data_IF_444544946740
#
_entry.id   IF_444544946740
#
_cell.length_a   1.000
_cell.length_b   1.000
_cell.length_c   1.000
_cell.angle_alpha   90.00
_cell.angle_beta   90.00
_cell.angle_gamma   90.00
#
_symmetry.space_group_name_H-M   'P 1'
#
loop_
_entity.id
_entity.type
_entity.pdbx_description
1 polymer ?
#
# COMPACT_ATOMS: atom_id res chain seq x y z
N UNK A 1 -36.70 -9.09 -6.67
CA UNK A 1 -36.34 -10.42 -7.74
C UNK A 1 -36.47 -9.61 -8.69
N UNK A 2 -35.69 -8.72 -9.62
CA UNK A 2 -35.86 -8.42 -10.45
C UNK A 2 -34.45 -8.50 -10.98
N UNK A 3 -33.82 -9.93 -11.85
CA UNK A 3 -32.81 -9.98 -12.44
C UNK A 3 -32.09 -8.94 -13.15
N UNK A 4 -30.84 -9.28 -13.39
CA UNK A 4 -29.70 -8.50 -14.26
C UNK A 4 -29.36 -9.96 -15.47
N UNK A 5 -30.84 -9.93 -15.94
CA UNK A 5 -31.01 -11.11 -17.19
C UNK A 5 -31.38 -10.56 -18.49
N UNK A 6 -32.36 -9.17 -18.31
CA UNK A 6 -32.74 -8.89 -19.89
C UNK A 6 -31.89 -7.49 -19.97
N UNK A 7 -31.44 -7.06 -21.25
CA UNK A 7 -30.79 -6.06 -21.58
C UNK A 7 -29.30 -5.72 -21.87
N UNK A 8 -28.91 -6.38 -22.00
CA UNK A 8 -27.67 -6.14 -23.10
C UNK A 8 -27.23 -7.47 -24.13
N UNK A 9 -27.93 -7.30 -25.23
CA UNK A 9 -27.57 -7.99 -26.31
C UNK A 9 -25.95 -7.94 -26.73
N UNK A 10 -25.33 -8.56 -26.36
CA UNK A 10 -23.94 -8.48 -26.97
C UNK A 10 -23.48 -10.85 -27.16
N UNK A 11 -23.60 -10.76 -28.38
CA UNK A 11 -24.22 -12.30 -28.57
C UNK A 11 -22.66 -13.35 -28.17
N UNK A 12 -21.75 -12.78 -27.78
CA UNK A 12 -20.67 -13.29 -27.59
C UNK A 12 -19.92 -13.28 -26.14
N UNK A 13 -20.57 -12.58 -25.17
CA UNK A 13 -19.72 -12.08 -23.49
C UNK A 13 -20.56 -13.42 -22.99
N UNK A 14 -19.87 -14.55 -22.54
CA UNK A 14 -19.86 -14.90 -21.38
C UNK A 14 -19.93 -14.64 -20.65
N UNK A 15 -20.97 -13.77 -19.67
CA UNK A 15 -20.69 -13.02 -18.60
C UNK A 15 -19.94 -13.98 -17.36
N UNK A 16 -19.79 -15.05 -17.41
CA UNK A 16 -19.24 -16.21 -15.93
C UNK A 16 -18.19 -16.74 -16.75
N UNK A 17 -17.25 -15.81 -17.79
CA UNK A 17 -15.85 -16.18 -17.73
C UNK A 17 -15.19 -16.22 -17.03
N UNK A 18 -13.77 -16.71 -16.77
CA UNK A 18 -12.73 -15.99 -15.94
C UNK A 18 -12.32 -15.42 -17.32
N UNK A 19 -11.12 -13.90 -16.86
CA UNK A 19 -10.38 -13.45 -17.79
C UNK A 19 -8.77 -13.45 -17.78
N UNK A 20 -9.20 -14.49 -18.47
CA UNK A 20 -7.33 -15.55 -17.93
C UNK A 20 -6.28 -14.70 -19.29
N UNK A 21 -7.11 -14.43 -20.24
CA UNK A 21 -6.35 -14.16 -21.20
C UNK A 21 -5.75 -12.49 -21.36
N UNK A 22 -6.50 -11.78 -20.27
CA UNK A 22 -6.05 -10.09 -19.58
C UNK A 22 -5.03 -10.49 -18.77
N UNK A 23 -4.88 -11.79 -18.01
CA UNK A 23 -4.15 -11.76 -16.30
C UNK A 23 -2.28 -12.18 -17.43
N UNK A 24 -2.39 -12.78 -18.33
CA UNK A 24 -1.21 -13.67 -18.82
C UNK A 24 -0.09 -12.84 -19.19
N UNK A 25 -0.82 -11.50 -19.83
CA UNK A 25 0.34 -10.51 -20.81
C UNK A 25 1.27 -9.33 -19.82
N UNK A 26 1.47 -9.56 -18.69
CA UNK A 26 2.09 -8.55 -17.86
C UNK A 26 1.02 -7.60 -16.99
N UNK A 27 2.06 -6.98 -15.88
CA UNK A 27 1.05 -6.41 -14.66
C UNK A 27 0.32 -5.31 -15.33
N UNK A 28 0.74 -4.36 -16.42
CA UNK A 28 0.28 -3.32 -16.70
C UNK A 28 -0.79 -3.33 -17.81
N UNK A 29 -0.86 -4.26 -18.76
CA UNK A 29 -2.29 -5.22 -19.30
C UNK A 29 -3.14 -5.66 -18.03
N UNK A 30 -2.49 -6.31 -17.45
CA UNK A 30 -3.58 -7.04 -16.70
C UNK A 30 -4.33 -6.00 -16.05
N UNK A 31 -3.91 -4.80 -15.34
CA UNK A 31 -4.36 -3.81 -15.22
C UNK A 31 -5.43 -2.79 -15.54
N UNK A 32 -4.75 -2.73 -16.86
CA UNK A 32 -5.91 -2.25 -18.00
C UNK A 32 -6.75 -2.83 -18.43
N UNK A 33 -6.51 -4.59 -18.33
CA UNK A 33 -8.25 -5.24 -19.12
C UNK A 33 -9.14 -5.63 -17.88
N UNK A 34 -8.45 -5.50 -16.44
CA UNK A 34 -9.31 -5.58 -15.46
C UNK A 34 -10.07 -4.66 -14.86
N UNK A 35 -9.90 -3.22 -16.03
CA UNK A 35 -11.44 -2.27 -15.86
C UNK A 35 -12.73 -2.74 -16.07
N UNK A 36 -13.47 -2.60 -15.85
CA UNK A 36 -14.65 -2.81 -16.58
C UNK A 36 -15.36 -4.44 -15.63
N UNK A 37 -13.88 -4.92 -15.17
CA UNK A 37 -14.19 -6.79 -14.85
C UNK A 37 -15.34 -6.50 -13.34
N UNK A 38 -16.10 -8.00 -13.26
CA UNK A 38 -16.85 -7.71 -11.94
C UNK A 38 -15.69 -8.76 -10.95
N UNK A 39 -15.81 -8.01 -9.27
CA UNK A 39 -15.11 -8.51 -8.56
C UNK A 39 -16.61 -9.00 -7.83
N UNK A 40 -16.82 -10.30 -7.53
CA UNK A 40 -18.10 -11.21 -7.27
C UNK A 40 -17.54 -11.94 -6.00
N UNK A 41 -18.47 -12.05 -4.82
CA UNK A 41 -18.63 -12.76 -3.52
C UNK A 41 -19.81 -13.65 -3.38
N UNK A 42 -19.56 -14.44 -3.43
CA UNK A 42 -20.75 -15.18 -2.79
C UNK A 42 -20.42 -15.45 -1.59
N UNK A 43 -22.44 -15.66 -1.10
CA UNK A 43 -22.84 -15.93 0.24
C UNK A 43 -23.16 -17.27 0.87
N UNK A 44 -22.70 -17.84 1.94
CA UNK A 44 -23.90 -19.02 2.08
C UNK A 44 -25.45 -19.19 1.71
N UNK A 45 -25.90 -18.20 2.05
CA UNK A 45 -27.09 -18.21 1.44
C UNK A 45 -27.88 -18.14 0.36
N UNK A 46 -26.48 -18.57 -0.30
CA UNK A 46 -26.88 -18.21 -2.30
C UNK A 46 -26.44 -16.76 -2.57
N UNK A 47 -26.90 -15.72 -1.86
CA UNK A 47 -26.77 -14.26 -2.62
C UNK A 47 -25.50 -13.92 -2.75
N UNK A 48 -25.50 -12.96 -3.89
CA UNK A 48 -24.19 -12.53 -4.16
C UNK A 48 -23.96 -11.03 -3.77
N UNK A 49 -22.51 -10.39 -3.82
CA UNK A 49 -22.35 -8.84 -3.85
C UNK A 49 -21.02 -8.66 -4.64
N UNK A 50 -21.43 -7.58 -6.03
CA UNK A 50 -20.52 -7.68 -6.99
C UNK A 50 -20.00 -5.81 -7.18
N UNK A 51 -18.83 -6.16 -7.10
CA UNK A 51 -18.42 -4.76 -7.77
C UNK A 51 -17.70 -4.57 -9.24
N UNK A 52 -18.19 -3.75 -9.73
CA UNK A 52 -17.20 -3.26 -11.27
C UNK A 52 -15.99 -2.66 -11.05
N UNK A 53 -15.03 -3.33 -11.53
CA UNK A 53 -13.11 -2.78 -10.83
C UNK A 53 -13.03 -1.18 -11.83
N UNK A 54 -13.21 -0.38 -11.49
CA UNK A 54 -12.92 1.26 -11.79
C UNK A 54 -11.39 1.77 -11.43
N UNK A 55 -10.68 1.00 -10.60
CA UNK A 55 -9.38 1.60 -10.16
C UNK A 55 -8.42 0.52 -10.17
N UNK A 56 -7.36 0.22 -10.65
CA UNK A 56 -6.13 -0.65 -10.15
C UNK A 56 -5.59 -0.13 -10.36
N UNK A 57 -4.18 -0.81 -9.94
CA UNK A 57 -2.42 -0.35 -9.79
C UNK A 57 -1.75 -1.50 -10.42
N UNK A 58 -0.56 -1.35 -10.95
CA UNK A 58 0.09 -2.54 -11.52
C UNK A 58 1.47 -2.20 -10.78
N UNK A 59 2.07 -3.62 -10.31
CA UNK A 59 2.94 -3.90 -9.26
C UNK A 59 3.83 -5.26 -10.32
N UNK A 60 4.79 -5.25 -10.40
CA UNK A 60 5.78 -6.57 -10.63
C UNK A 60 7.14 -6.61 -10.15
N UNK A 61 7.90 -7.44 -10.50
CA UNK A 61 9.26 -8.10 -9.98
C UNK A 61 9.87 -6.86 -10.44
N UNK A 62 10.16 -5.87 -11.09
CA UNK A 62 10.89 -4.93 -11.75
C UNK A 62 10.85 -3.94 -10.89
N UNK A 63 9.60 -3.53 -10.14
CA UNK A 63 9.09 -2.01 -9.20
C UNK A 63 9.61 -2.44 -8.41
N UNK A 64 10.64 -1.19 -7.84
CA UNK A 64 10.35 -1.31 -6.50
C UNK A 64 9.78 -0.57 -5.62
N UNK A 65 8.36 -0.31 -6.02
CA UNK A 65 7.46 -0.10 -5.48
C UNK A 65 6.53 -1.71 -4.75
N UNK A 66 7.21 -2.35 -5.46
CA UNK A 66 6.32 -3.70 -5.61
C UNK A 66 6.71 -4.45 -4.34
N UNK A 67 5.83 -5.45 -3.57
CA UNK A 67 6.27 -6.57 -2.56
C UNK A 67 7.11 -7.39 -3.15
N UNK A 68 7.22 -7.67 -4.41
CA UNK A 68 8.13 -9.01 -5.08
C UNK A 68 9.60 -8.17 -5.23
N UNK A 69 9.74 -7.11 -5.36
CA UNK A 69 11.24 -6.37 -6.04
C UNK A 69 12.19 -6.84 -5.19
N UNK A 70 12.35 -7.05 -3.75
CA UNK A 70 13.76 -8.07 -3.54
C UNK A 70 13.13 -9.81 -3.34
N UNK A 71 12.84 -9.95 -4.48
CA UNK A 71 12.13 -11.57 -4.62
C UNK A 71 11.58 -12.15 -3.41
N UNK A 72 10.94 -13.61 -3.82
CA UNK A 72 10.15 -14.58 -3.05
C UNK A 72 10.11 -14.44 -1.73
N UNK A 73 8.85 -13.85 -1.22
CA UNK A 73 9.25 -14.55 0.62
C UNK A 73 7.86 -15.43 0.92
N UNK A 74 7.76 -15.93 2.32
CA UNK A 74 6.15 -16.32 2.81
C UNK A 74 5.09 -15.33 2.79
N UNK A 75 5.47 -13.73 3.07
CA UNK A 75 4.69 -12.94 2.75
C UNK A 75 3.99 -12.65 1.41
N UNK A 76 4.55 -12.69 0.11
CA UNK A 76 4.26 -12.53 -1.02
C UNK A 76 4.25 -13.34 -1.82
N UNK A 77 4.24 -14.71 -1.67
CA UNK A 77 4.57 -15.75 -1.76
C UNK A 77 3.18 -16.00 -3.28
N UNK A 78 2.06 -15.77 -2.86
CA UNK A 78 1.24 -15.61 -4.17
C UNK A 78 1.34 -15.16 -4.95
N UNK A 79 2.06 -14.42 -5.52
CA UNK A 79 2.28 -12.84 -6.40
C UNK A 79 3.05 -13.88 -6.95
N UNK A 80 4.01 -14.74 -7.02
CA UNK A 80 4.62 -15.61 -7.88
C UNK A 80 4.21 -16.70 -8.26
N UNK A 81 3.36 -17.53 -7.87
CA UNK A 81 1.80 -17.91 -8.19
C UNK A 81 1.59 -17.75 -9.79
N UNK A 82 0.66 -18.80 -10.01
CA UNK A 82 -0.44 -18.63 -11.35
C UNK A 82 -1.09 -17.63 -10.67
N UNK A 83 -1.14 -16.86 -12.32
CA UNK A 83 -2.16 -15.79 -12.84
C UNK A 83 -3.59 -16.19 -12.10
N UNK A 84 -4.63 -15.36 -11.68
CA UNK A 84 -6.33 -15.60 -11.40
C UNK A 84 -5.98 -15.63 -10.20
N UNK A 85 -4.98 -15.57 -9.18
CA UNK A 85 -5.44 -15.96 -7.44
C UNK A 85 -5.21 -14.65 -6.89
N UNK A 86 -6.26 -14.49 -5.72
CA UNK A 86 -5.93 -13.02 -4.72
C UNK A 86 -4.76 -13.38 -3.97
N UNK A 87 -4.01 -12.38 -3.46
CA UNK A 87 -3.04 -11.70 -2.58
C UNK A 87 -3.84 -11.01 -1.94
N UNK A 88 -3.64 -11.47 -0.63
CA UNK A 88 -4.47 -10.21 0.35
C UNK A 88 -3.46 -10.36 1.40
N UNK A 89 -3.60 -8.72 1.51
CA UNK A 89 -2.45 -7.82 2.75
C UNK A 89 -2.75 -7.31 3.63
N UNK A 90 -2.11 -7.36 4.82
CA UNK A 90 -2.76 -6.71 5.35
C UNK A 90 -1.64 -5.09 5.63
N UNK A 91 -2.36 -4.10 5.70
CA UNK A 91 -1.83 -2.94 5.57
C UNK A 91 -2.36 -1.75 6.76
N UNK A 92 -1.54 -1.04 7.08
CA UNK A 92 -1.52 -0.22 8.56
C UNK A 92 -2.27 -0.72 9.34
N UNK A 93 -2.08 -1.65 9.37
CA UNK A 93 -2.68 -2.37 10.90
C UNK A 93 -4.13 -2.48 11.31
N UNK A 94 -5.36 -2.07 10.56
CA UNK A 94 -6.44 -2.50 10.42
C UNK A 94 -6.97 -3.22 9.18
N UNK A 95 -6.48 -3.09 7.95
CA UNK A 95 -7.42 -2.85 6.44
C UNK A 95 -6.70 -4.06 6.16
N UNK A 96 -7.32 -4.72 5.34
CA UNK A 96 -6.93 -5.72 3.90
C UNK A 96 -6.72 -5.21 2.59
N UNK A 97 -5.67 -5.48 1.63
CA UNK A 97 -5.91 -4.97 -0.05
C UNK A 97 -5.93 -6.35 -0.56
N UNK A 98 -6.42 -6.73 -1.81
CA UNK A 98 -6.28 -7.24 -2.66
C UNK A 98 -5.62 -6.97 -3.67
N UNK A 99 -4.65 -8.42 -4.39
CA UNK A 99 -4.57 -7.89 -5.44
C UNK A 99 -4.91 -9.07 -6.30
N UNK A 100 -4.98 -9.37 -7.73
CA UNK A 100 -5.08 -10.50 -8.40
C UNK A 100 -3.50 -10.38 -9.39
N UNK A 101 -3.37 -11.77 -8.92
CA UNK A 101 -1.81 -12.05 -9.68
C UNK A 101 -2.11 -12.13 -10.74
N UNK A 102 -0.76 -11.81 -11.72
CA UNK A 102 -1.03 -12.09 -13.06
C UNK A 102 0.17 -12.48 -13.70
N UNK A 103 0.69 -12.30 -14.96
CA UNK A 103 1.67 -12.45 -15.44
C UNK A 103 2.17 -14.30 -15.48
N UNK A 104 3.45 -14.48 -15.83
CA UNK A 104 4.14 -15.71 -15.64
C UNK A 104 4.09 -16.47 -14.13
N UNK A 105 4.38 -17.63 -14.25
CA UNK A 105 4.11 -18.69 -12.42
C UNK A 105 6.04 -18.21 -12.60
N UNK A 106 5.93 -18.22 -10.93
CA UNK A 106 7.74 -17.83 -10.67
C UNK A 106 8.01 -16.81 -11.16
N UNK A 107 6.92 -15.59 -11.92
CA UNK A 107 7.57 -14.12 -12.04
C UNK A 107 6.29 -13.07 -11.17
N UNK A 108 7.47 -12.73 -10.26
CA UNK A 108 6.41 -11.58 -9.01
C UNK A 108 5.42 -10.74 -9.15
N UNK A 109 3.96 -10.96 -9.71
CA UNK A 109 3.41 -9.77 -10.34
C UNK A 109 1.62 -10.30 -10.27
N UNK A 110 1.36 -8.77 -10.24
CA UNK A 110 -0.33 -8.62 -9.24
C UNK A 110 -0.40 -7.23 -9.60
N UNK A 111 -2.12 -7.01 -9.51
CA UNK A 111 -2.52 -6.23 -9.96
C UNK A 111 -3.34 -5.55 -8.85
N UNK A 112 -3.16 -4.43 -7.81
CA UNK A 112 -4.21 -4.02 -6.81
C UNK A 112 -5.57 -3.78 -7.25
N UNK A 113 -6.24 -4.39 -6.65
CA UNK A 113 -7.80 -3.63 -7.30
C UNK A 113 -8.40 -2.39 -5.73
N UNK A 114 -7.72 -1.89 -6.64
CA UNK A 114 -8.46 -0.32 -5.52
C UNK A 114 -9.86 0.20 -5.49
N UNK A 115 -10.85 0.20 -6.27
CA UNK A 115 -11.77 0.78 -5.84
C UNK A 115 -12.82 -0.07 -7.47
N UNK A 116 -14.37 -0.22 -6.40
CA UNK A 116 -15.32 -0.56 -7.59
C UNK A 116 -16.70 0.21 -7.42
N UNK A 117 -17.33 0.21 -8.38
CA UNK A 117 -18.68 0.60 -8.33
C UNK A 117 -19.71 -0.74 -7.78
N UNK A 118 -19.85 -0.75 -7.03
CA UNK A 118 -21.22 -1.71 -6.67
C UNK A 118 -22.24 -1.60 -7.21
N UNK A 119 -22.73 -2.94 -8.19
CA UNK A 119 -23.47 -3.19 -9.15
C UNK A 119 -24.49 -4.56 -8.38
N UNK A 120 -24.69 -4.86 -7.41
CA UNK A 120 -25.20 -6.37 -6.64
C UNK A 120 -24.96 -6.40 -4.97
N UNK A 121 -26.23 -6.89 -4.21
CA UNK A 121 -25.93 -6.90 -3.11
C UNK A 121 -25.51 -5.54 -2.59
N UNK A 122 -25.70 -4.53 -2.56
CA UNK A 122 -25.11 -2.82 -2.16
C UNK A 122 -25.78 -3.09 -0.60
N UNK A 123 -26.91 -3.61 -0.39
CA UNK A 123 -27.80 -3.25 0.75
C UNK A 123 -26.48 -4.05 1.99
N UNK A 124 -26.06 -5.04 1.66
CA UNK A 124 -24.98 -6.19 2.37
C UNK A 124 -23.86 -5.44 2.97
N UNK A 125 -23.41 -4.68 1.30
CA UNK A 125 -22.07 -4.16 1.68
C UNK A 125 -22.40 -2.78 2.61
N UNK A 126 -23.35 -2.64 2.26
CA UNK A 126 -23.72 -1.31 3.44
C UNK A 126 -23.85 -1.38 4.88
N UNK A 127 -24.26 -2.55 4.73
CA UNK A 127 -24.54 -3.10 6.34
C UNK A 127 -22.64 -3.23 6.99
N UNK A 128 -22.08 -4.35 6.18
CA UNK A 128 -20.47 -4.93 6.40
C UNK A 128 -19.72 -3.55 6.41
N UNK A 129 -20.00 -2.18 5.87
CA UNK A 129 -19.38 -1.34 6.33
C UNK A 129 -20.16 -0.37 7.33
N UNK A 130 -20.94 -0.87 7.84
CA UNK A 130 -21.99 0.25 9.13
C UNK A 130 -22.65 1.45 8.49
N UNK A 131 -23.42 1.10 7.68
CA UNK A 131 -24.46 1.87 7.50
C UNK A 131 -24.15 2.98 6.28
N UNK A 132 -22.65 2.75 5.56
CA UNK A 132 -22.01 3.54 4.83
C UNK A 132 -22.30 3.44 3.19
N UNK A 133 -22.71 4.60 2.52
CA UNK A 133 -23.48 4.44 0.94
C UNK A 133 -22.86 5.63 0.26
N UNK A 134 -22.94 5.48 -0.69
CA UNK A 134 -22.31 6.06 -2.41
C UNK A 134 -21.07 5.15 -2.54
N UNK A 135 -20.18 6.45 -3.07
CA UNK A 135 -19.12 5.78 -3.70
C UNK A 135 -18.24 5.63 -2.46
N UNK A 136 -17.99 6.21 -0.98
CA UNK A 136 -17.49 6.13 -0.13
C UNK A 136 -17.59 4.10 0.51
N UNK A 137 -18.45 3.31 0.12
CA UNK A 137 -18.94 2.05 0.25
C UNK A 137 -17.62 1.39 0.22
N UNK A 138 -16.97 1.71 -1.40
CA UNK A 138 -15.84 1.11 -2.06
C UNK A 138 -14.84 1.58 -2.79
N UNK A 139 -14.57 3.13 -3.20
CA UNK A 139 -13.87 4.23 -2.86
C UNK A 139 -12.29 4.31 -2.57
N UNK A 140 -11.26 2.87 -2.20
CA UNK A 140 -10.43 2.41 -1.90
C UNK A 140 -10.23 1.48 -2.03
N UNK A 141 -8.91 1.33 -1.38
CA UNK A 141 -8.24 -0.73 -1.56
C UNK A 141 -9.63 -1.54 0.03
N UNK A 142 -8.82 -0.43 0.84
CA UNK A 142 -9.40 -1.29 2.03
C UNK A 142 -10.96 -1.14 2.24
N UNK A 143 -11.49 -0.37 1.85
CA UNK A 143 -13.10 -0.06 1.96
C UNK A 143 -13.31 -1.11 1.29
N UNK A 144 -13.11 -1.18 -0.53
CA UNK A 144 -13.92 -2.60 -1.20
C UNK A 144 -13.38 -3.64 -0.34
N UNK A 145 -12.13 -3.93 0.01
CA UNK A 145 -12.30 -4.94 1.09
C UNK A 145 -13.11 -5.56 2.29
N UNK A 146 -13.27 -4.20 2.79
CA UNK A 146 -14.42 -4.26 4.08
C UNK A 146 -15.85 -4.49 3.73
N UNK A 147 -16.22 -4.26 2.18
CA UNK A 147 -17.48 -4.11 1.59
C UNK A 147 -17.73 -5.36 1.19
N UNK A 148 -16.58 -6.39 0.91
CA UNK A 148 -16.71 -7.76 -0.13
C UNK A 148 -16.23 -8.70 1.27
N UNK A 149 -16.09 -8.03 2.73
CA UNK A 149 -15.51 -9.43 3.82
C UNK A 149 -14.40 -10.02 3.02
N UNK A 150 -13.30 -9.59 2.44
CA UNK A 150 -12.05 -9.83 1.95
C UNK A 150 -11.24 -9.48 3.03
N UNK A 151 -10.47 -10.71 3.33
CA UNK A 151 -9.49 -10.54 4.81
C UNK A 151 -8.58 -11.57 4.42
N UNK A 152 -7.49 -12.38 5.23
CA UNK A 152 -6.31 -13.39 5.11
C UNK A 152 -6.74 -13.99 4.36
N UNK A 153 -7.80 -14.64 5.12
CA UNK A 153 -8.22 -16.40 4.61
C UNK A 153 -8.25 -16.82 3.20
N UNK A 154 -8.86 -15.63 2.43
CA UNK A 154 -8.86 -15.49 1.17
C UNK A 154 -7.17 -15.27 0.66
N UNK A 155 -6.11 -15.62 1.23
CA UNK A 155 -4.81 -15.32 0.51
C UNK A 155 -4.13 -16.86 -0.24
N UNK A 156 -3.97 -16.31 -1.64
CA UNK A 156 -3.84 -17.29 -2.42
C UNK A 156 -5.07 -17.99 -2.92
N UNK A 157 -6.48 -17.74 -2.67
CA UNK A 157 -7.88 -17.73 -3.43
C UNK A 157 -7.73 -18.10 -5.01
N UNK A 158 -8.23 -18.94 -5.36
CA UNK A 158 -8.46 -18.78 -6.82
C UNK A 158 -9.78 -18.17 -7.34
N UNK A 159 -9.84 -17.51 -8.08
CA UNK A 159 -10.56 -16.26 -8.69
C UNK A 159 -11.55 -16.48 -9.47
N UNK A 160 -11.15 -18.18 -9.77
CA UNK A 160 -12.13 -18.68 -10.27
C UNK A 160 -13.49 -19.41 -9.60
N UNK A 161 -13.64 -19.46 -8.08
CA UNK A 161 -13.94 -20.47 -7.48
C UNK A 161 -14.64 -19.26 -6.47
N UNK A 162 -15.81 -19.65 -6.12
CA UNK A 162 -16.56 -19.40 -4.81
C UNK A 162 -15.60 -19.43 -3.67
N UNK A 163 -15.29 -18.59 -2.43
CA UNK A 163 -16.19 -17.23 -2.16
C UNK A 163 -16.42 -15.71 -2.72
N UNK A 164 -14.96 -15.91 -3.75
CA UNK A 164 -14.45 -14.79 -4.21
C UNK A 164 -14.23 -14.82 -5.58
N UNK A 165 -15.05 -14.74 -6.90
CA UNK A 165 -15.08 -14.88 -7.86
C UNK A 165 -14.30 -13.64 -8.79
N UNK A 166 -13.59 -13.79 -10.12
CA UNK A 166 -13.20 -12.75 -10.79
C UNK A 166 -13.80 -12.84 -12.21
N UNK A 167 -14.76 -11.99 -12.52
CA UNK A 167 -15.55 -12.47 -13.25
C UNK A 167 -15.26 -11.71 -15.20
N UNK A 168 -15.26 -11.70 -15.97
CA UNK A 168 -14.69 -11.01 -17.32
C UNK A 168 -15.94 -9.92 -17.27
N UNK A 169 -15.76 -9.12 -17.70
CA UNK A 169 -16.83 -7.58 -18.40
C UNK A 169 -16.20 -6.53 -19.04
N UNK A 170 -16.63 -5.93 -19.97
CA UNK A 170 -16.03 -4.65 -20.95
C UNK A 170 -16.27 -3.60 -20.15
N UNK A 171 -15.64 -2.55 -20.42
CA UNK A 171 -16.02 -0.94 -20.42
C UNK A 171 -17.19 -0.90 -20.95
N UNK A 172 -17.98 0.07 -20.13
CA UNK A 172 -19.38 0.65 -21.24
C UNK A 172 -18.65 1.82 -22.22
N UNK A 173 -19.35 2.05 -23.41
CA UNK A 173 -19.66 2.58 -24.38
C UNK A 173 -19.23 3.87 -23.88
N UNK A 174 -18.26 5.08 -24.56
CA UNK A 174 -17.69 6.18 -24.64
C UNK A 174 -16.87 6.01 -22.91
N UNK A 175 -16.78 4.85 -22.36
CA UNK A 175 -15.45 5.08 -21.53
C UNK A 175 -13.61 4.88 -21.76
N UNK A 176 -13.14 5.53 -21.06
CA UNK A 176 -12.01 6.09 -21.53
C UNK A 176 -11.01 5.62 -20.14
N UNK A 177 -10.12 4.83 -20.28
CA UNK A 177 -9.26 4.50 -19.19
C UNK A 177 -8.41 5.73 -19.13
N UNK A 178 -7.86 6.50 -17.89
CA UNK A 178 -6.56 7.44 -17.55
C UNK A 178 -5.55 6.65 -16.71
N UNK A 179 -4.52 6.73 -17.34
CA UNK A 179 -3.19 6.50 -16.30
C UNK A 179 -2.82 7.68 -15.78
N UNK A 180 -2.50 7.90 -14.26
CA UNK A 180 -1.66 8.50 -13.46
C UNK A 180 -0.61 7.96 -12.53
N UNK A 181 0.51 8.60 -11.67
CA UNK A 181 0.60 8.08 -11.13
C UNK A 181 0.48 6.99 -9.54
N UNK A 182 0.94 6.39 -9.30
CA UNK A 182 0.10 5.33 -8.13
C UNK A 182 0.23 5.99 -6.62
N UNK A 183 -0.86 5.55 -6.19
CA UNK A 183 -1.18 6.54 -4.20
C UNK A 183 -0.46 5.70 -3.29
N UNK A 184 0.74 6.24 -2.35
CA UNK A 184 0.60 5.68 -1.11
C UNK A 184 2.34 5.12 -1.27
N UNK A 185 2.95 5.10 -2.53
CA UNK A 185 4.17 4.32 -2.83
C UNK A 185 5.56 5.77 -2.70
N UNK A 186 6.25 5.61 -2.18
CA UNK A 186 7.75 6.03 -2.10
C UNK A 186 8.84 6.00 -3.13
N UNK A 187 8.79 4.78 -3.70
CA UNK A 187 9.64 4.77 -4.51
C UNK A 187 8.82 4.40 -6.43
N UNK A 188 9.76 4.58 -7.55
CA UNK A 188 8.82 4.95 -8.28
C UNK A 188 7.52 5.36 -8.48
N UNK A 189 7.36 6.68 -7.65
CA UNK A 189 5.64 7.58 -7.66
C UNK A 189 5.77 8.30 -8.59
N UNK A 190 6.65 8.51 -10.05
CA UNK A 190 6.20 9.11 -10.80
C UNK A 190 6.10 8.35 -11.71
N UNK A 191 6.09 7.05 -11.60
CA UNK A 191 5.48 6.30 -13.04
C UNK A 191 4.01 5.84 -13.30
N UNK A 192 3.06 6.46 -14.11
CA UNK A 192 1.93 5.85 -14.53
C UNK A 192 1.45 5.06 -14.36
N UNK A 193 1.70 4.00 -13.71
CA UNK A 193 1.15 2.59 -13.10
C UNK A 193 -0.23 2.40 -12.28
N UNK A 194 -1.02 3.44 -12.48
CA UNK A 194 -2.34 3.26 -11.70
C UNK A 194 -3.41 3.86 -12.93
N UNK A 195 -4.20 2.67 -12.85
CA UNK A 195 -5.76 3.05 -14.05
C UNK A 195 -6.88 3.10 -13.60
N UNK A 196 -7.28 4.17 -14.13
CA UNK A 196 -8.95 4.54 -13.73
C UNK A 196 -9.75 4.44 -14.91
N UNK A 197 -10.88 4.71 -14.73
CA UNK A 197 -12.31 4.44 -15.20
C UNK A 197 -12.43 6.71 -15.20
N UNK A 198 -12.00 6.67 -16.01
CA UNK A 198 -11.95 8.49 -16.31
C UNK A 198 -13.62 8.91 -16.07
N UNK A 199 -13.73 9.81 -14.65
CA UNK A 199 -15.37 10.39 -14.64
C UNK A 199 -15.70 9.55 -13.81
N UNK A 200 -15.47 8.00 -13.37
CA UNK A 200 -16.35 7.10 -12.55
C UNK A 200 -16.23 7.75 -10.97
N UNK A 201 -17.65 8.00 -10.59
CA UNK A 201 -17.78 8.82 -9.50
C UNK A 201 -17.04 7.95 -8.08
N UNK A 202 -16.80 6.11 -8.86
CA UNK A 202 -16.32 5.07 -7.56
C UNK A 202 -14.81 5.00 -7.39
N UNK A 203 -14.22 5.97 -8.40
CA UNK A 203 -12.55 6.15 -8.46
C UNK A 203 -12.36 6.79 -7.01
N UNK A 204 -11.23 6.15 -6.16
CA UNK A 204 -10.65 6.87 -4.96
C UNK A 204 -10.27 8.18 -5.29
N UNK A 205 -10.62 9.02 -4.46
CA UNK A 205 -10.28 10.81 -4.21
C UNK A 205 -8.89 10.70 -3.85
N UNK A 206 -8.14 11.35 -4.91
CA UNK A 206 -6.69 11.91 -5.07
C UNK A 206 -7.00 12.87 -6.12
N UNK A 207 -5.94 13.78 -6.02
CA UNK A 207 -5.09 14.82 -6.46
C UNK A 207 -4.58 14.44 -7.71
N UNK A 208 -4.37 12.93 -7.67
CA UNK A 208 -3.55 12.99 -8.86
C UNK A 208 -4.77 12.49 -9.73
N UNK A 209 -5.94 12.71 -10.21
CA UNK A 209 -6.98 12.22 -10.45
C UNK A 209 -7.02 13.28 -11.85
N UNK A 210 -7.20 14.81 -11.25
CA UNK A 210 -6.66 15.82 -11.86
C UNK A 210 -5.39 15.56 -13.31
N UNK A 211 -4.38 14.59 -13.20
CA UNK A 211 -3.36 14.47 -13.70
C UNK A 211 -3.78 13.33 -14.57
N UNK A 212 -4.89 12.69 -14.55
CA UNK A 212 -5.03 11.47 -15.31
C UNK A 212 -4.80 11.54 -16.92
N UNK A 213 -3.76 10.91 -18.06
CA UNK A 213 -3.76 11.08 -19.22
C UNK A 213 -4.23 9.85 -19.98
N UNK A 214 -5.06 10.43 -20.93
CA UNK A 214 -6.03 8.70 -21.49
C UNK A 214 -4.57 7.35 -21.77
N UNK A 215 -4.82 6.12 -21.84
CA UNK A 215 -4.39 5.25 -21.56
C UNK A 215 -3.45 5.32 -23.25
N UNK A 216 -4.26 5.78 -24.04
CA UNK A 216 -3.80 5.49 -25.13
C UNK A 216 -2.95 6.42 -25.90
N UNK A 217 -2.99 7.87 -24.83
CA UNK A 217 -2.23 8.95 -25.71
C UNK A 217 -0.59 8.83 -24.24
N UNK A 218 -0.71 8.30 -23.58
CA UNK A 218 0.01 7.63 -22.39
C UNK A 218 1.21 6.33 -23.36
N UNK A 219 2.26 6.97 -23.81
CA UNK A 219 3.63 6.34 -24.52
C UNK A 219 3.26 4.29 -23.53
N UNK A 220 4.52 3.65 -24.13
CA UNK A 220 4.54 2.69 -23.92
C UNK A 220 5.09 2.79 -21.99
N UNK A 221 4.48 1.84 -21.28
CA UNK A 221 3.97 1.94 -19.72
C UNK A 221 5.26 1.11 -18.97
N UNK A 222 6.09 0.02 -20.54
CA UNK A 222 7.24 -0.35 -19.96
C UNK A 222 8.02 0.34 -20.38
N UNK A 223 9.52 1.03 -19.58
CA UNK A 223 10.84 1.03 -20.40
C UNK A 223 11.26 0.02 -21.10
N UNK A 224 11.28 0.03 -22.55
CA UNK A 224 12.03 -1.62 -23.18
C UNK A 224 13.30 -1.59 -23.10
N UNK A 225 13.71 -2.78 -23.00
CA UNK A 225 14.86 -3.60 -22.54
C UNK A 225 16.08 -2.82 -23.96
N UNK A 226 17.05 -2.05 -23.38
CA UNK A 226 18.63 -2.09 -24.41
C UNK A 226 19.08 -3.11 -24.19
N UNK A 227 19.59 -4.04 -25.11
CA UNK A 227 20.56 -4.73 -25.07
C UNK A 227 22.03 -4.35 -24.74
N UNK A 228 22.72 -5.22 -24.61
CA UNK A 228 24.15 -5.14 -25.50
C UNK A 228 25.59 -4.88 -24.13
N UNK A 229 25.84 -5.95 -23.66
CA UNK A 229 27.41 -6.29 -23.02
C UNK A 229 28.46 -5.02 -23.68
N UNK A 230 29.28 -3.91 -23.21
CA UNK A 230 30.66 -4.11 -23.36
C UNK A 230 31.01 -3.71 -22.21
N UNK A 231 31.83 -4.23 -21.59
CA UNK A 231 33.05 -3.85 -20.70
C UNK A 231 33.62 -2.51 -21.24
N UNK A 232 34.17 -1.52 -20.53
CA UNK A 232 35.67 -0.51 -21.06
C UNK A 232 35.76 -0.18 -19.72
N UNK A 233 37.53 -0.41 -19.56
CA UNK A 233 37.87 0.55 -18.83
C UNK A 233 38.31 2.15 -18.68
N UNK A 234 38.08 2.34 -17.38
CA UNK A 234 39.45 3.26 -17.17
C UNK A 234 39.65 4.58 -17.91
N UNK A 235 39.13 5.89 -17.72
CA UNK A 235 40.00 6.91 -17.71
C UNK A 235 39.62 7.94 -16.81
N UNK A 236 40.70 8.32 -16.11
CA UNK A 236 41.11 9.19 -15.17
C UNK A 236 41.11 10.34 -16.20
N UNK A 237 40.58 11.33 -16.13
CA UNK A 237 41.28 12.76 -16.08
C UNK A 237 40.93 13.33 -15.10
N UNK A 238 42.16 14.01 -14.38
CA UNK A 238 41.96 15.21 -13.27
C UNK A 238 41.97 16.88 -14.25
N UNK A 239 41.09 17.44 -13.32
CA UNK A 239 40.83 18.88 -13.00
C UNK A 239 40.42 19.70 -12.24
N UNK A 240 40.96 20.16 -10.61
CA UNK A 240 40.12 20.64 -10.18
C UNK A 240 39.37 21.83 -10.18
N UNK A 241 38.17 22.31 -9.58
CA UNK A 241 38.40 23.65 -9.06
C UNK A 241 37.15 23.66 -8.09
N UNK A 242 36.91 24.25 -7.46
CA UNK A 242 36.54 24.54 -5.52
C UNK A 242 35.33 25.08 -6.10
N UNK A 243 34.39 25.17 -4.94
CA UNK A 243 32.95 25.51 -4.32
C UNK A 243 31.90 24.90 -3.67
N UNK A 244 32.78 25.05 -2.90
CA UNK A 244 31.79 24.62 -1.20
C UNK A 244 31.01 25.36 -1.25
N UNK A 245 29.48 24.45 -0.87
CA UNK A 245 28.44 24.56 0.28
C UNK A 245 28.05 23.54 0.47
N UNK A 246 28.67 22.78 1.48
CA UNK A 246 27.95 21.72 1.94
C UNK A 246 26.66 22.08 3.47
N UNK A 247 25.90 21.83 3.01
CA UNK A 247 24.35 22.22 3.44
C UNK A 247 23.97 20.38 3.82
N UNK A 248 24.51 19.56 5.11
CA UNK A 248 24.18 18.74 5.60
C UNK A 248 23.07 19.15 6.71
N UNK A 249 21.57 18.35 5.32
CA UNK A 249 20.31 18.87 6.23
C UNK A 249 20.00 17.60 7.12
N UNK A 250 20.46 17.99 8.67
CA UNK A 250 19.71 16.87 9.36
C UNK A 250 18.54 16.96 9.52
N UNK A 251 17.94 15.93 9.50
CA UNK A 251 16.34 15.34 9.72
C UNK A 251 15.98 15.88 10.85
N UNK A 252 14.75 16.83 11.44
CA UNK A 252 14.70 17.12 12.81
C UNK A 252 13.63 16.10 13.19
N UNK A 253 13.82 14.89 14.03
CA UNK A 253 13.04 13.71 14.58
C UNK A 253 12.48 14.23 16.16
N UNK A 254 11.40 14.84 16.84
CA UNK A 254 10.66 14.91 18.08
C UNK A 254 9.76 13.90 18.14
N UNK A 255 9.23 13.96 19.68
CA UNK A 255 8.57 13.19 20.05
C UNK A 255 7.69 14.10 20.38
N UNK A 256 6.22 13.39 20.56
CA UNK A 256 4.82 14.56 21.02
C UNK A 256 4.28 13.11 21.73
N UNK A 257 3.04 13.93 22.65
CA UNK A 257 2.02 12.94 23.08
C UNK A 257 0.87 13.08 21.99
N UNK A 258 0.63 12.13 21.43
CA UNK A 258 -0.97 11.92 20.68
C UNK A 258 -2.24 12.62 21.02
N UNK A 259 -2.09 13.01 22.36
CA UNK A 259 -3.32 13.82 22.82
C UNK A 259 -3.35 15.15 23.31
N UNK A 260 -1.96 15.93 22.73
CA UNK A 260 -1.33 17.05 22.85
C UNK A 260 -2.29 17.84 21.36
N UNK A 261 -2.28 19.32 21.60
CA UNK A 261 -3.20 19.76 20.13
C UNK A 261 -1.49 19.80 18.82
N UNK A 262 -2.01 19.66 17.95
CA UNK A 262 -1.23 19.31 17.05
C UNK A 262 -0.73 20.99 16.54
N UNK A 263 0.93 20.75 16.50
CA UNK A 263 1.46 21.85 15.98
C UNK A 263 1.73 21.94 14.53
N UNK A 264 1.49 23.66 14.04
CA UNK A 264 2.19 23.73 12.69
C UNK A 264 3.07 23.60 12.18
N UNK A 265 4.29 22.99 13.42
CA UNK A 265 5.75 23.10 13.21
C UNK A 265 6.17 21.19 13.49
N UNK A 266 5.10 20.73 13.13
CA UNK A 266 5.12 19.45 14.00
C UNK A 266 5.72 18.21 13.00
N UNK A 267 5.85 18.93 11.52
CA UNK A 267 5.95 18.08 10.22
C UNK A 267 5.06 17.00 9.96
N UNK A 268 5.72 16.18 9.35
CA UNK A 268 5.12 14.54 9.58
C UNK A 268 4.84 14.11 10.61
N UNK A 269 3.14 13.98 11.14
CA UNK A 269 3.07 13.48 12.35
C UNK A 269 2.64 11.36 12.19
N UNK A 270 3.54 10.92 13.14
CA UNK A 270 3.67 8.96 12.63
C UNK A 270 3.34 8.65 14.32
N UNK A 271 2.19 8.16 14.14
CA UNK A 271 1.91 7.20 15.18
C UNK A 271 2.52 5.94 15.75
N UNK A 272 3.83 5.76 16.52
CA UNK A 272 4.77 5.03 16.79
C UNK A 272 4.23 4.27 17.88
N UNK A 273 2.62 4.02 18.75
CA UNK A 273 2.50 3.32 19.51
C UNK A 273 1.37 1.60 18.42
N UNK A 274 1.32 0.50 19.40
CA UNK A 274 0.97 -0.71 18.94
C UNK A 274 -0.60 -0.55 18.52
N UNK A 275 -1.32 0.23 19.35
CA UNK A 275 -2.53 0.47 19.93
C UNK A 275 -2.82 1.66 19.15
N UNK A 276 -4.36 2.07 18.67
CA UNK A 276 -4.22 3.50 18.64
C UNK A 276 -5.14 4.09 19.81
N UNK A 277 -4.94 5.45 19.69
CA UNK A 277 -5.56 6.03 20.67
C UNK A 277 -6.36 5.70 21.45
N UNK A 278 -6.83 5.85 22.47
CA UNK A 278 -8.22 5.83 22.76
C UNK A 278 -9.36 7.24 22.95
N UNK A 279 -10.40 7.47 22.53
CA UNK A 279 -10.82 8.46 22.80
C UNK A 279 -10.95 9.11 21.88
N UNK A 280 -9.64 8.93 20.78
CA UNK A 280 -9.29 9.53 19.69
C UNK A 280 -9.95 9.46 18.44
N UNK A 281 -10.65 9.77 17.45
CA UNK A 281 -11.39 9.44 16.05
C UNK A 281 -9.55 9.47 15.28
N UNK A 282 -9.79 8.79 13.92
CA UNK A 282 -8.90 9.08 12.91
C UNK A 282 -8.55 10.54 12.83
N UNK A 283 -9.52 11.23 12.50
CA UNK A 283 -9.74 12.41 11.99
C UNK A 283 -9.21 13.66 12.99
N UNK A 284 -10.02 13.73 14.63
CA UNK A 284 -8.82 14.23 14.85
C UNK A 284 -7.96 14.19 16.15
N UNK A 285 -7.28 13.10 15.48
CA UNK A 285 -6.04 12.31 16.04
C UNK A 285 -4.74 13.20 15.15
N UNK A 286 -4.85 13.56 13.82
CA UNK A 286 -4.18 14.53 13.24
C UNK A 286 -2.64 13.64 13.05
N UNK A 287 -3.18 12.33 12.80
CA UNK A 287 -2.19 10.82 12.48
C UNK A 287 -1.80 11.25 10.93
N UNK A 288 -1.45 11.26 10.06
CA UNK A 288 -0.55 11.25 8.71
C UNK A 288 -0.40 9.71 8.77
N UNK A 289 0.55 9.21 9.42
CA UNK A 289 1.30 7.99 9.34
C UNK A 289 1.04 6.98 10.05
N UNK A 290 0.76 5.80 10.55
CA UNK A 290 0.86 4.56 11.50
C UNK A 290 1.77 3.62 11.11
N UNK A 291 3.06 3.55 12.20
CA UNK A 291 4.30 2.40 11.58
C UNK A 291 3.51 1.39 13.18
N UNK A 292 2.06 0.83 13.01
CA UNK A 292 2.09 0.05 14.44
C UNK A 292 3.41 -0.98 14.50
N UNK A 293 4.21 -1.18 13.59
CA UNK A 293 5.26 -2.74 13.72
C UNK A 293 6.55 -1.99 14.12
N UNK A 294 6.53 -0.69 14.17
CA UNK A 294 7.71 -0.35 15.06
C UNK A 294 7.17 0.09 16.37
N UNK A 295 6.68 -0.49 17.06
CA UNK A 295 6.38 -0.53 18.28
C UNK A 295 6.63 -1.51 19.00
N UNK A 296 7.08 -1.55 20.51
CA UNK A 296 7.26 -2.79 20.85
C UNK A 296 6.11 -3.55 21.04
N UNK A 297 6.47 -4.67 21.04
CA UNK A 297 5.55 -6.20 20.92
C UNK A 297 5.00 -6.08 22.65
N UNK A 298 3.49 -7.08 21.86
CA UNK A 298 2.42 -7.20 23.12
C UNK A 298 2.98 -7.61 24.11
N UNK A 299 4.00 -8.53 24.55
CA UNK A 299 4.76 -9.02 25.66
C UNK A 299 5.51 -8.59 26.13
N UNK A 300 6.51 -7.37 25.56
CA UNK A 300 7.34 -6.28 26.04
C UNK A 300 6.85 -5.30 26.95
N UNK A 301 5.74 -4.70 25.95
CA UNK A 301 4.75 -3.85 26.32
C UNK A 301 4.03 -4.44 27.71
N UNK A 302 3.58 -5.14 27.89
CA UNK A 302 2.67 -6.11 29.15
C UNK A 302 3.65 -6.25 30.09
N UNK A 303 4.55 -6.63 30.09
CA UNK A 303 6.10 -7.07 30.84
C UNK A 303 6.75 -5.62 31.73
N UNK A 304 6.63 -4.39 30.79
CA UNK A 304 7.27 -3.03 31.15
C UNK A 304 6.19 -2.45 31.90
N UNK A 305 4.54 -2.46 31.62
CA UNK A 305 3.82 -2.21 32.32
C UNK A 305 3.72 -0.97 32.86
N UNK A 306 4.79 0.08 32.47
CA UNK A 306 4.80 1.36 32.93
C UNK A 306 5.61 1.88 34.19
N UNK A 307 6.26 0.24 34.53
CA UNK A 307 6.86 0.11 35.88
C UNK A 307 8.02 1.25 35.59
N UNK A 308 8.75 2.07 35.98
CA UNK A 308 10.21 2.92 36.05
C UNK A 308 11.20 2.36 35.99
N UNK A 309 11.11 1.49 36.97
CA UNK A 309 12.57 0.83 37.36
C UNK A 309 12.86 -0.66 36.55
N UNK A 310 11.96 -0.72 35.38
CA UNK A 310 12.33 -1.80 34.29
C UNK A 310 12.25 -0.97 32.94
N UNK A 311 12.40 0.11 32.98
CA UNK A 311 12.64 1.16 31.84
C UNK A 311 13.85 0.58 31.13
N UNK A 312 15.26 0.83 31.95
CA UNK A 312 16.57 0.35 31.36
C UNK A 312 16.45 -0.77 30.51
N UNK A 313 16.01 -1.85 30.81
CA UNK A 313 15.90 -3.39 30.35
C UNK A 313 14.73 -3.22 29.14
N UNK A 314 13.51 -2.65 29.54
CA UNK A 314 12.52 -2.22 28.54
C UNK A 314 13.34 -1.97 27.12
N UNK A 315 13.97 -0.62 27.52
CA UNK A 315 14.91 0.21 26.50
C UNK A 315 16.13 -1.20 25.62
N UNK A 316 16.25 -1.72 26.26
CA UNK A 316 17.56 -3.10 25.99
C UNK A 316 16.52 -3.56 25.07
N UNK A 317 15.92 -4.23 25.58
CA UNK A 317 14.46 -5.17 24.81
C UNK A 317 13.99 -4.67 24.08
N UNK A 318 13.86 -3.22 24.04
CA UNK A 318 12.67 -3.01 22.30
C UNK A 318 13.88 -2.70 21.52
N UNK A 319 15.27 -2.53 21.52
CA UNK A 319 16.06 -1.78 20.92
C UNK A 319 16.58 -3.71 20.02
N UNK A 320 16.61 -4.34 20.96
CA UNK A 320 16.98 -6.01 19.98
C UNK A 320 15.18 -6.15 18.94
N UNK A 321 14.45 -5.63 19.48
CA UNK A 321 13.09 -6.00 18.82
C UNK A 321 13.15 -5.71 17.46
N UNK A 322 13.52 -3.63 17.46
CA UNK A 322 14.07 -2.88 16.12
C UNK A 322 14.98 -3.69 15.42
N UNK A 323 16.13 -4.04 16.03
CA UNK A 323 16.90 -4.64 15.22
C UNK A 323 16.63 -5.94 14.48
N UNK A 324 15.96 -7.02 15.58
CA UNK A 324 15.29 -7.77 14.71
C UNK A 324 14.07 -7.79 13.97
N UNK A 325 13.66 -6.11 13.23
CA UNK A 325 12.59 -6.23 12.30
C UNK A 325 13.62 -4.89 11.43
N UNK A 326 14.35 -5.38 10.77
CA UNK A 326 14.76 -3.97 9.70
C UNK A 326 13.73 -3.76 8.70
N UNK A 327 12.70 -3.87 8.24
CA UNK A 327 11.70 -4.14 7.26
C UNK A 327 10.80 -2.47 7.94
N UNK A 328 10.09 -2.63 9.40
CA UNK A 328 9.85 -1.31 10.27
C UNK A 328 10.38 0.01 10.43
N UNK A 329 11.95 -0.36 10.84
CA UNK A 329 12.80 1.11 10.82
C UNK A 329 13.38 0.82 9.78
N UNK A 330 13.65 0.45 8.86
CA UNK A 330 13.76 1.09 7.67
C UNK A 330 12.68 1.86 7.03
N UNK A 331 11.31 1.35 6.85
CA UNK A 331 10.02 2.02 6.41
C UNK A 331 10.28 3.89 7.49
N UNK A 332 10.61 3.55 8.89
CA UNK A 332 10.32 4.91 9.36
C UNK A 332 12.00 5.90 8.79
N UNK A 333 12.91 5.49 8.88
CA UNK A 333 14.36 6.05 8.58
C UNK A 333 14.04 6.54 7.36
N UNK A 334 13.03 5.90 6.03
CA UNK A 334 12.66 6.64 4.70
C UNK A 334 12.22 7.83 4.83
N UNK A 335 11.01 7.61 6.20
CA UNK A 335 9.94 8.94 5.75
C UNK A 335 10.64 10.01 6.61
N UNK A 336 11.40 9.86 7.66
CA UNK A 336 12.71 10.75 8.63
C UNK A 336 13.72 11.46 7.69
N UNK A 337 14.11 10.82 6.70
CA UNK A 337 14.50 11.25 4.91
C UNK A 337 14.02 11.64 4.53
N UNK A 338 13.09 11.81 4.00
CA UNK A 338 11.84 12.29 3.20
C UNK A 338 11.04 13.84 3.17
N UNK A 339 11.30 13.85 4.46
CA UNK A 339 10.55 15.45 5.31
C UNK A 339 11.68 16.25 5.97
N UNK A 340 11.77 17.11 6.43
CA UNK A 340 12.35 18.19 6.99
C UNK A 340 12.20 17.59 8.19
N UNK A 341 10.80 17.47 8.61
CA UNK A 341 10.82 17.57 9.86
C UNK A 341 9.43 15.89 10.17
N UNK A 342 10.19 14.91 11.47
CA UNK A 342 9.02 14.41 11.73
C UNK A 342 8.78 14.15 13.13
N UNK A 343 7.44 13.90 13.65
CA UNK A 343 7.20 14.09 14.72
C UNK A 343 6.48 12.68 15.15
N UNK A 344 7.19 12.21 16.04
CA UNK A 344 6.36 10.66 16.43
C UNK A 344 5.82 10.63 17.48
N UNK A 345 4.40 10.60 17.23
CA UNK A 345 2.83 10.57 18.00
C UNK A 345 3.52 9.17 19.15
N UNK A 346 3.18 9.37 20.53
CA UNK A 346 2.55 8.28 21.81
C UNK A 346 2.07 8.30 22.43
N UNK A 347 1.53 7.77 23.40
CA UNK A 347 -0.08 7.88 24.03
C UNK A 347 0.24 7.47 25.57
N UNK A 348 1.19 7.14 25.94
CA UNK A 348 1.96 7.12 27.34
C UNK A 348 1.76 8.36 28.46
N UNK A 349 1.63 8.49 29.33
CA UNK A 349 0.80 9.59 30.13
C UNK A 349 2.85 10.38 30.85
N UNK A 350 3.76 9.10 30.88
CA UNK A 350 5.34 9.28 30.98
C UNK A 350 5.85 9.94 29.89
N UNK A 351 6.15 11.07 30.01
CA UNK A 351 7.06 11.93 29.02
C UNK A 351 8.63 11.34 28.78
N UNK A 352 8.95 11.24 29.56
CA UNK A 352 10.41 10.36 29.59
C UNK A 352 10.91 8.69 29.42
N UNK A 353 9.86 8.26 29.96
CA UNK A 353 9.91 6.20 30.41
C UNK A 353 8.63 6.28 29.36
N UNK A 354 8.91 6.36 27.82
CA UNK A 354 8.43 5.38 27.22
C UNK A 354 8.73 4.59 25.84
N UNK A 355 8.52 4.39 24.87
CA UNK A 355 8.74 3.17 23.47
C UNK A 355 9.03 4.86 22.41
N UNK A 356 8.52 5.92 22.57
CA UNK A 356 9.07 6.99 21.56
C UNK A 356 9.92 7.68 21.80
N UNK A 357 10.61 7.55 23.37
CA UNK A 357 12.11 7.97 23.82
C UNK A 357 13.36 7.05 23.34
N UNK A 358 12.70 5.70 23.38
CA UNK A 358 14.22 4.66 23.50
C UNK A 358 14.22 4.86 21.74
N UNK A 359 12.81 4.64 20.91
CA UNK A 359 12.69 4.64 19.31
C UNK A 359 13.85 5.66 18.26
N UNK A 360 13.00 6.90 19.32
CA UNK A 360 13.80 8.15 19.29
C UNK A 360 15.48 8.29 19.01
N UNK A 361 15.94 7.81 20.24
CA UNK A 361 17.38 7.95 20.63
C UNK A 361 17.82 6.29 19.53
N UNK A 362 17.35 5.39 19.29
CA UNK A 362 17.84 4.42 18.48
C UNK A 362 18.02 5.05 17.16
N UNK A 363 17.02 5.63 16.67
CA UNK A 363 17.48 6.36 15.18
C UNK A 363 18.62 7.22 14.93
N UNK A 364 18.90 7.89 15.91
CA UNK A 364 19.72 9.21 16.28
C UNK A 364 21.14 8.67 16.58
N UNK A 365 21.25 7.40 17.44
CA UNK A 365 22.59 6.82 17.88
C UNK A 365 22.92 6.18 16.64
N UNK A 366 22.25 5.57 15.55
CA UNK A 366 22.59 4.94 14.33
C UNK A 366 22.90 6.06 13.07
N UNK A 367 22.77 7.51 13.33
CA UNK A 367 23.32 8.08 12.40
C UNK A 367 24.85 8.93 12.67
N UNK A 368 24.78 9.30 14.16
CA UNK A 368 26.29 8.97 14.88
C UNK A 368 27.34 8.22 14.22
N UNK A 369 26.88 6.63 14.19
CA UNK A 369 27.80 5.77 13.95
C UNK A 369 28.22 5.63 11.91
N UNK A 370 27.52 6.04 11.30
CA UNK A 370 27.71 6.13 10.36
C UNK A 370 28.41 7.10 9.89
N UNK A 371 28.49 8.66 10.62
CA UNK A 371 29.10 9.91 10.06
C UNK A 371 30.74 9.20 10.27
N UNK A 372 30.51 9.20 11.50
CA UNK A 372 32.15 8.64 12.18
C UNK A 372 32.85 7.87 11.19
N UNK A 373 32.32 6.74 10.98
CA UNK A 373 32.75 5.90 10.26
C UNK A 373 33.71 6.34 8.90
N UNK A 374 32.59 7.12 8.15
CA UNK A 374 32.75 8.20 7.32
C UNK A 374 33.87 9.14 6.96
N UNK A 375 34.42 9.65 8.52
CA UNK A 375 35.34 10.82 9.06
C UNK A 375 36.89 10.15 9.16
N UNK A 376 36.47 8.89 9.56
CA UNK A 376 37.60 7.98 9.39
C UNK A 376 38.52 6.82 7.97
N UNK A 377 37.64 7.41 7.37
CA UNK A 377 38.25 7.06 5.84
C UNK A 377 38.75 8.38 5.45
#
# INVERSE_FOLDING_TARGET
MARICDEIDDENCNRNAFPMELLIRGADEAAAGLLGCLLVRDWPDGTHSAVRIVETEAYDQNDPASHTYHGRSERNRAMFGPAGHAYVYFTYGMHYCVNVTAGADGFGCGVLIRAGEPVEGVEHMTQLRGGRTGAQLTNGPAKLCQALAIDKSLYGHDLRMPPLRLVRASLKEGERIGCTPRIGISKAADRPRRLIIMGNPYVSKSPLNAKAVPLDAAGPMHGTQAKGTQAMQTKQTVADDNGDNGGSTSCDVRIRRVYEEPSADDGLRVLVDRLWPRGRSKQSAHVDVWIKDIAPSKELRTWFGHIPERFDEFASRYREELDANPEAVSRLRELIAGHPRVTLLYGAKDNERNNAVVLRKYLLDTQVSQQEANTRK
#
